data_IF_546430496348
#
_entry.id   IF_546430496348
#
_cell.length_a   1.000
_cell.length_b   1.000
_cell.length_c   1.000
_cell.angle_alpha   90.00
_cell.angle_beta   90.00
_cell.angle_gamma   90.00
#
_symmetry.space_group_name_H-M   'P 1'
#
loop_
_entity.id
_entity.type
_entity.pdbx_description
1 polymer ?
#
# COMPACT_ATOMS: atom_id res chain seq x y z
N UNK A 1 -21.44 -1.07 -2.20
CA UNK A 1 -20.12 -0.75 -1.42
C UNK A 1 -19.61 -0.50 -2.55
N UNK A 2 -19.97 -1.23 -4.27
CA UNK A 2 -19.35 -0.34 -5.22
C UNK A 2 -19.43 0.83 -5.49
N UNK A 3 -20.36 1.73 -5.53
CA UNK A 3 -20.28 3.06 -5.89
C UNK A 3 -19.28 3.34 -4.98
N UNK A 4 -18.83 3.76 -3.93
CA UNK A 4 -18.15 3.95 -2.60
C UNK A 4 -16.72 3.67 -3.14
N UNK A 5 -16.15 2.19 -3.11
CA UNK A 5 -14.98 2.06 -4.15
C UNK A 5 -14.68 2.73 -5.27
N UNK A 6 -15.28 2.71 -6.13
CA UNK A 6 -15.10 3.57 -7.27
C UNK A 6 -15.03 4.98 -7.31
N UNK A 7 -15.57 5.34 -6.71
CA UNK A 7 -15.72 7.25 -6.00
C UNK A 7 -14.35 7.53 -5.37
N UNK A 8 -13.68 6.37 -4.11
CA UNK A 8 -12.73 6.44 -3.54
C UNK A 8 -11.68 6.53 -4.70
N UNK A 9 -11.65 5.36 -5.25
CA UNK A 9 -10.46 5.13 -6.80
C UNK A 9 -10.35 6.56 -7.76
N UNK A 10 -11.71 7.01 -7.92
CA UNK A 10 -11.92 8.17 -8.72
C UNK A 10 -11.02 9.22 -8.13
N UNK A 11 -11.25 9.47 -7.06
CA UNK A 11 -10.96 10.86 -5.96
C UNK A 11 -9.15 10.66 -6.03
N UNK A 12 -8.73 9.40 -5.45
CA UNK A 12 -7.49 9.10 -5.76
C UNK A 12 -6.86 9.15 -6.83
N UNK A 13 -7.30 8.54 -7.97
CA UNK A 13 -6.94 8.85 -8.95
C UNK A 13 -6.44 10.55 -9.68
N UNK A 14 -8.07 11.09 -9.48
CA UNK A 14 -7.43 12.10 -9.86
C UNK A 14 -6.78 13.06 -9.37
N UNK A 15 -6.67 12.84 -7.84
CA UNK A 15 -5.52 13.59 -7.43
C UNK A 15 -4.18 12.99 -7.44
N UNK A 16 -3.73 11.92 -7.80
CA UNK A 16 -2.12 11.82 -8.41
C UNK A 16 -2.27 12.22 -9.61
N UNK A 17 -3.19 12.37 -10.46
CA UNK A 17 -2.93 13.14 -12.03
C UNK A 17 -2.90 14.34 -12.13
N UNK A 18 -3.36 14.87 -10.91
CA UNK A 18 -3.24 16.32 -10.79
C UNK A 18 -1.66 16.46 -10.33
N UNK A 19 -1.23 16.02 -9.06
CA UNK A 19 0.07 16.04 -8.66
C UNK A 19 1.28 15.92 -9.90
N UNK A 20 0.90 14.58 -10.65
CA UNK A 20 1.97 14.10 -11.90
C UNK A 20 1.74 15.50 -12.51
N UNK A 21 0.17 16.03 -12.76
CA UNK A 21 0.33 17.14 -13.82
C UNK A 21 0.80 18.22 -13.95
N UNK A 22 1.20 18.54 -12.35
CA UNK A 22 1.68 19.83 -11.39
C UNK A 22 -0.11 20.70 -11.89
N UNK A 23 -0.88 20.44 -11.09
CA UNK A 23 -2.74 20.85 -11.31
C UNK A 23 -2.65 21.57 -10.30
N UNK A 24 -2.14 22.04 -9.67
CA UNK A 24 -2.08 22.84 -7.75
C UNK A 24 -2.96 23.54 -7.50
N UNK A 25 -3.88 24.03 -8.66
CA UNK A 25 -5.12 24.78 -8.08
C UNK A 25 -5.99 23.96 -7.58
N UNK A 26 -6.05 22.76 -8.43
CA UNK A 26 -7.32 21.40 -7.83
C UNK A 26 -7.24 20.50 -6.66
N UNK A 27 -6.11 20.73 -6.05
CA UNK A 27 -5.55 20.00 -4.73
C UNK A 27 -5.79 21.41 -3.58
N UNK A 28 -5.61 22.24 -3.54
CA UNK A 28 -5.88 23.39 -2.64
C UNK A 28 -7.08 23.63 -2.31
N UNK A 29 -8.24 22.74 -2.64
CA UNK A 29 -9.29 23.36 -2.13
C UNK A 29 -10.48 24.05 -2.56
N UNK A 30 -10.07 25.22 -2.91
CA UNK A 30 -10.52 26.57 -3.10
C UNK A 30 -11.67 26.05 -4.41
N UNK A 31 -12.08 25.25 -4.70
CA UNK A 31 -12.57 24.80 -6.36
C UNK A 31 -13.73 24.21 -5.56
N UNK A 32 -15.48 24.16 -5.80
CA UNK A 32 -16.65 23.61 -5.59
C UNK A 32 -16.51 22.51 -5.43
N UNK A 33 -15.50 21.71 -6.42
CA UNK A 33 -15.41 20.35 -6.47
C UNK A 33 -14.66 19.97 -5.48
N UNK A 34 -14.73 19.26 -4.11
CA UNK A 34 -13.62 19.76 -2.77
C UNK A 34 -12.92 17.93 -2.82
N UNK A 35 -13.67 17.41 -3.75
CA UNK A 35 -13.21 15.83 -3.49
C UNK A 35 -11.71 15.35 -3.20
N UNK A 36 -10.79 16.26 -4.83
CA UNK A 36 -9.35 15.89 -5.27
C UNK A 36 -8.63 17.21 -4.28
N UNK A 37 -8.96 17.55 -2.83
CA UNK A 37 -8.18 18.21 -2.38
C UNK A 37 -7.55 17.65 -1.65
N UNK A 38 -6.24 18.10 -1.05
CA UNK A 38 -5.46 17.17 -0.13
C UNK A 38 -5.44 16.83 1.21
N UNK A 39 -6.29 17.93 1.51
CA UNK A 39 -6.75 17.97 3.00
C UNK A 39 -8.27 17.05 3.00
N UNK A 40 -8.44 16.90 1.85
CA UNK A 40 -10.15 15.38 2.25
C UNK A 40 -9.60 14.47 1.81
N UNK A 41 -8.78 13.83 0.96
CA UNK A 41 -8.01 12.92 1.35
C UNK A 41 -7.24 12.81 2.10
N UNK A 42 -6.41 13.01 2.80
CA UNK A 42 -5.66 12.84 3.97
C UNK A 42 -6.46 13.07 5.33
N UNK A 43 -7.60 13.98 5.25
CA UNK A 43 -8.36 14.40 6.73
C UNK A 43 -9.64 13.00 7.16
N UNK A 44 -10.10 12.99 5.51
CA UNK A 44 -11.24 12.00 5.29
C UNK A 44 -11.21 11.08 4.86
N UNK A 45 -10.62 10.80 3.51
CA UNK A 45 -10.91 9.54 3.24
C UNK A 45 -9.92 8.64 3.22
N UNK A 46 -8.57 9.18 3.89
CA UNK A 46 -7.49 8.18 4.09
C UNK A 46 -7.81 7.05 5.48
N UNK A 47 -8.31 8.13 6.65
CA UNK A 47 -8.69 7.38 7.83
C UNK A 47 -10.02 6.85 7.68
N UNK A 48 -10.72 7.00 6.98
CA UNK A 48 -12.16 6.55 6.60
C UNK A 48 -11.98 5.26 6.06
N UNK A 49 -11.30 5.44 5.06
CA UNK A 49 -10.88 4.02 4.37
C UNK A 49 -9.95 3.02 4.95
N UNK A 50 -8.76 3.51 6.04
CA UNK A 50 -8.04 2.60 6.78
C UNK A 50 -9.31 2.29 7.46
N UNK A 51 -10.11 2.54 8.53
CA UNK A 51 -11.05 2.13 9.40
C UNK A 51 -12.36 1.42 8.74
N UNK A 52 -12.29 1.63 7.48
CA UNK A 52 -12.94 -0.02 6.63
C UNK A 52 -12.23 -1.09 6.26
N UNK A 53 -11.32 -0.38 5.68
CA UNK A 53 -10.47 -1.41 5.32
C UNK A 53 -9.81 -2.67 6.28
N UNK A 54 -9.69 -1.86 7.61
CA UNK A 54 -9.14 -2.77 8.96
C UNK A 54 -10.57 -3.55 9.60
N UNK A 55 -11.26 -3.06 9.69
CA UNK A 55 -12.83 -3.75 9.70
C UNK A 55 -13.01 -4.97 9.06
N UNK A 56 -12.47 -4.84 7.93
CA UNK A 56 -12.84 -5.70 6.62
C UNK A 56 -12.14 -6.90 6.74
N UNK A 57 -10.35 -6.53 7.18
CA UNK A 57 -9.09 -7.54 7.71
C UNK A 57 -9.61 -8.26 8.65
N UNK A 58 -10.14 -7.57 10.05
CA UNK A 58 -10.24 -8.13 11.19
C UNK A 58 -11.45 -9.07 11.47
N UNK A 59 -12.22 -8.96 10.33
CA UNK A 59 -13.81 -9.93 10.22
C UNK A 59 -13.08 -10.77 8.94
N UNK A 60 -12.56 -10.65 7.96
CA UNK A 60 -11.67 -11.89 7.00
C UNK A 60 -13.05 -11.70 5.79
N UNK A 61 -13.65 -10.29 6.03
CA UNK A 61 -14.87 -9.94 5.03
C UNK A 61 -14.31 -9.67 3.95
N UNK A 62 -12.70 -9.80 3.33
CA UNK A 62 -12.14 -9.11 2.37
C UNK A 62 -12.64 -9.92 1.16
N UNK A 63 -12.30 -10.95 1.53
CA UNK A 63 -12.79 -12.03 -0.05
C UNK A 63 -14.27 -12.15 -0.48
N UNK A 64 -15.06 -11.68 0.16
CA UNK A 64 -16.72 -11.46 0.16
C UNK A 64 -16.63 -10.42 -0.74
N UNK A 65 -16.01 -9.16 -0.35
CA UNK A 65 -16.27 -7.34 -0.71
C UNK A 65 -15.63 -7.55 -2.20
N UNK A 66 -14.35 -7.65 -2.53
CA UNK A 66 -13.38 -7.75 -3.26
C UNK A 66 -13.36 -8.43 -4.44
N UNK A 67 -14.89 -8.72 -5.01
CA UNK A 67 -15.38 -9.04 -6.68
C UNK A 67 -15.35 -8.43 -7.54
N UNK A 68 -15.19 -9.12 -8.62
CA UNK A 68 -15.11 -8.35 -10.18
C UNK A 68 -14.70 -6.84 -9.75
N UNK A 69 -15.77 -5.86 -10.40
CA UNK A 69 -15.57 -4.80 -10.42
C UNK A 69 -14.92 -3.93 -9.31
N UNK A 70 -15.09 -4.51 -7.80
CA UNK A 70 -14.55 -4.00 -6.80
C UNK A 70 -12.99 -4.12 -6.62
N UNK A 71 -13.25 -5.41 -7.22
CA UNK A 71 -11.21 -5.70 -6.86
C UNK A 71 -10.84 -4.73 -8.44
N UNK A 72 -11.53 -4.43 -9.15
CA UNK A 72 -10.87 -3.56 -10.17
C UNK A 72 -10.46 -2.22 -9.56
N UNK A 73 -11.49 -1.73 -9.07
CA UNK A 73 -11.35 -0.51 -7.67
C UNK A 73 -10.37 -0.83 -6.46
N UNK A 74 -10.26 -1.76 -6.21
CA UNK A 74 -9.33 -2.05 -4.80
C UNK A 74 -7.44 -1.62 -5.80
N UNK A 75 -7.29 -2.56 -7.24
CA UNK A 75 -6.29 -2.21 -7.65
C UNK A 75 -6.32 -0.59 -8.14
N UNK A 76 -6.95 0.27 -8.41
CA UNK A 76 -6.97 1.35 -8.56
C UNK A 76 -6.54 2.07 -7.22
N UNK A 77 -6.88 1.77 -6.39
CA UNK A 77 -6.87 2.36 -4.78
C UNK A 77 -5.97 2.10 -4.36
N UNK A 78 -5.10 0.97 -4.71
CA UNK A 78 -3.91 0.18 -4.29
C UNK A 78 -2.79 0.95 -5.02
N UNK A 79 -2.80 0.92 -6.46
CA UNK A 79 -1.93 2.40 -7.48
C UNK A 79 -1.82 3.00 -6.98
N UNK A 80 -2.73 3.95 -6.43
CA UNK A 80 -2.91 5.73 -6.44
C UNK A 80 -2.33 5.66 -4.89
N UNK A 81 -2.72 4.81 -4.65
CA UNK A 81 -1.91 4.98 -2.24
C UNK A 81 -0.68 5.01 -2.81
N UNK A 82 0.06 4.01 -3.56
CA UNK A 82 1.39 3.51 -3.80
C UNK A 82 2.01 4.98 -4.19
N UNK A 83 1.53 5.52 -5.54
CA UNK A 83 2.26 6.29 -6.06
C UNK A 83 2.38 7.56 -5.16
N UNK A 84 1.08 7.73 -4.30
CA UNK A 84 1.15 9.31 -3.46
C UNK A 84 2.13 8.74 -2.42
N UNK A 85 2.23 7.51 -1.89
CA UNK A 85 3.19 7.35 -0.63
C UNK A 85 5.00 7.28 -0.97
N UNK A 86 5.00 6.63 -2.04
CA UNK A 86 6.70 6.23 -2.80
C UNK A 86 7.01 7.68 -3.75
N UNK A 87 6.56 8.05 -4.12
CA UNK A 87 6.56 9.08 -5.76
C UNK A 87 6.48 10.43 -5.58
N UNK A 88 5.70 10.81 -3.95
CA UNK A 88 4.46 11.93 -3.89
C UNK A 88 5.85 13.20 -4.06
N UNK A 89 7.25 13.24 -4.08
CA UNK A 89 8.32 14.19 -3.84
C UNK A 89 8.43 14.14 -5.94
N UNK A 90 8.53 13.41 -6.51
CA UNK A 90 8.78 13.39 -7.88
C UNK A 90 8.17 14.20 -8.60
N UNK A 91 6.62 14.60 -8.15
CA UNK A 91 5.52 14.95 -9.24
C UNK A 91 5.64 16.87 -8.50
N UNK A 92 6.45 16.71 -7.40
CA UNK A 92 6.18 18.25 -6.93
C UNK A 92 6.91 19.12 -6.48
N UNK A 93 7.00 20.30 -6.99
CA UNK A 93 8.19 21.50 -6.79
C UNK A 93 7.53 22.28 -6.24
N UNK A 94 6.70 22.10 -5.33
CA UNK A 94 6.23 23.55 -4.07
C UNK A 94 6.52 22.94 -3.29
N UNK A 95 6.83 23.64 -2.31
CA UNK A 95 7.49 23.16 -0.90
C UNK A 95 6.20 22.72 0.20
N UNK A 96 5.37 23.79 -0.07
CA UNK A 96 3.91 23.50 0.92
C UNK A 96 3.28 22.40 0.37
N UNK A 97 3.20 21.79 -0.82
CA UNK A 97 2.34 20.66 -0.91
C UNK A 97 3.37 19.19 -0.45
N UNK A 98 4.45 19.69 -0.59
CA UNK A 98 5.74 18.84 -0.30
C UNK A 98 5.58 18.36 1.59
N UNK A 99 5.79 19.35 1.83
CA UNK A 99 5.45 19.44 3.37
C UNK A 99 3.90 19.03 4.40
N UNK A 100 3.19 18.85 3.09
CA UNK A 100 1.49 17.99 3.14
C UNK A 100 1.66 16.70 3.41
N UNK A 101 2.11 16.68 1.87
CA UNK A 101 2.45 15.16 1.70
C UNK A 101 3.31 14.55 2.42
N UNK A 102 4.19 14.78 3.28
CA UNK A 102 5.11 14.21 4.19
C UNK A 102 4.92 14.21 5.69
N UNK A 103 3.89 15.46 5.87
CA UNK A 103 2.98 15.40 6.88
C UNK A 103 2.28 14.08 6.89
N UNK A 104 1.41 13.34 5.94
CA UNK A 104 0.72 12.97 5.89
C UNK A 104 0.51 11.21 5.42
N UNK A 105 2.07 11.27 4.78
CA UNK A 105 2.73 10.22 4.38
C UNK A 105 2.47 8.91 5.27
N UNK A 106 2.79 8.98 6.78
CA UNK A 106 2.43 7.72 7.74
C UNK A 106 0.91 7.22 7.45
N UNK A 107 -0.26 8.23 7.16
CA UNK A 107 -1.63 8.13 6.99
C UNK A 107 -1.83 6.69 5.80
N UNK A 108 -1.36 7.57 4.65
CA UNK A 108 -0.78 6.54 3.63
C UNK A 108 -0.41 5.00 3.58
N UNK A 109 0.90 4.67 4.51
CA UNK A 109 1.43 3.83 4.74
C UNK A 109 0.00 2.82 6.04
N UNK A 110 -0.38 3.62 6.48
CA UNK A 110 -1.12 2.76 7.13
C UNK A 110 -2.86 2.48 6.76
N UNK A 111 -2.98 3.46 5.77
CA UNK A 111 -4.11 2.71 4.90
C UNK A 111 -3.63 1.66 3.90
N UNK A 112 -2.55 1.78 3.28
CA UNK A 112 -2.00 0.76 2.36
C UNK A 112 -1.76 -0.60 3.44
N UNK A 113 -1.09 -0.58 5.11
CA UNK A 113 -1.31 -1.67 5.66
C UNK A 113 -2.51 -1.98 5.95
N UNK A 114 -3.30 -1.79 5.73
CA UNK A 114 -4.91 -1.95 6.20
C UNK A 114 -5.20 -3.10 4.72
N UNK A 115 -5.21 -2.19 3.44
CA UNK A 115 -5.30 -2.71 2.52
C UNK A 115 -4.78 -4.26 2.41
N UNK A 116 -3.29 -3.52 2.60
CA UNK A 116 -2.54 -5.57 2.35
C UNK A 116 -3.15 -7.03 3.36
N UNK A 117 -4.11 -6.47 4.60
CA UNK A 117 -4.96 -6.97 5.51
C UNK A 117 -6.08 -7.49 5.21
N UNK A 118 -6.41 -7.27 4.13
CA UNK A 118 -7.94 -7.37 3.79
C UNK A 118 -8.00 -8.04 2.04
N UNK A 119 -7.12 -7.28 1.68
CA UNK A 119 -7.18 -7.70 -0.26
C UNK A 119 -6.73 -8.82 -0.45
N UNK A 120 -7.64 -10.18 -0.91
CA UNK A 120 -7.96 -11.11 -1.47
C UNK A 120 -6.99 -11.74 -2.27
N UNK A 121 -5.97 -10.73 -2.94
CA UNK A 121 -5.52 -11.13 -4.18
C UNK A 121 -3.50 -10.65 -3.48
N UNK A 122 -2.69 -11.36 -4.04
CA UNK A 122 -1.52 -11.39 -4.18
C UNK A 122 -0.53 -10.78 -4.92
N UNK A 123 -0.92 -9.56 -4.23
CA UNK A 123 -0.79 -8.22 -5.34
C UNK A 123 0.63 -7.59 -5.41
N UNK A 124 1.90 -8.50 -4.72
CA UNK A 124 3.06 -8.21 -4.65
C UNK A 124 3.75 -10.16 -5.57
N UNK A 125 2.73 -10.57 -5.63
CA UNK A 125 3.30 -12.00 -6.21
C UNK A 125 2.15 -12.22 -7.42
N UNK A 126 1.81 -11.36 -8.68
CA UNK A 126 1.34 -11.59 -9.68
C UNK A 126 1.25 -13.13 -10.13
N UNK A 127 2.80 -13.18 -10.74
CA UNK A 127 2.41 -14.99 -11.01
C UNK A 127 2.09 -15.76 -10.45
N UNK A 128 1.14 -16.24 -8.96
CA UNK A 128 0.09 -16.75 -8.38
C UNK A 128 -0.86 -16.58 -8.48
N UNK A 129 -1.71 -15.12 -8.92
CA UNK A 129 -2.96 -14.39 -9.28
C UNK A 129 -3.65 -15.86 -10.15
N UNK A 130 -3.00 -16.60 -11.20
CA UNK A 130 -3.76 -17.43 -12.11
C UNK A 130 -4.34 -18.47 -11.32
N UNK A 131 -3.91 -18.54 -10.22
CA UNK A 131 -4.08 -19.97 -9.29
C UNK A 131 -4.99 -19.69 -8.12
N UNK A 132 -5.44 -18.49 -7.93
CA UNK A 132 -6.24 -18.16 -7.25
C UNK A 132 -7.41 -17.72 -6.85
N UNK A 133 -8.67 -18.26 -6.92
CA UNK A 133 -9.92 -18.24 -6.97
C UNK A 133 -10.57 -17.21 -6.67
N UNK A 134 -9.96 -16.21 -5.70
CA UNK A 134 -10.54 -15.05 -5.59
C UNK A 134 -10.32 -13.92 -6.17
N UNK A 135 -9.08 -14.41 -7.22
CA UNK A 135 -8.79 -13.24 -7.89
C UNK A 135 -9.69 -13.04 -9.64
N UNK A 136 -10.29 -12.44 -9.56
CA UNK A 136 -11.13 -12.00 -10.83
C UNK A 136 -10.08 -11.92 -11.80
N UNK A 137 -10.68 -12.46 -13.36
CA UNK A 137 -10.10 -11.67 -14.69
C UNK A 137 -10.37 -10.38 -15.04
N UNK A 138 -9.72 -9.81 -13.68
CA UNK A 138 -10.02 -8.49 -13.45
C UNK A 138 -9.36 -7.82 -14.96
N UNK A 139 -8.57 -7.78 -15.83
CA UNK A 139 -7.80 -7.45 -17.07
C UNK A 139 -8.68 -8.10 -18.39
N UNK A 140 -9.98 -9.10 -18.34
CA UNK A 140 -10.77 -8.99 -19.32
C UNK A 140 -12.16 -8.52 -18.52
N UNK A 141 -12.53 -7.56 -18.02
CA UNK A 141 -13.48 -6.92 -17.73
C UNK A 141 -13.82 -5.57 -18.59
N UNK A 142 -12.55 -4.61 -19.71
CA UNK A 142 -13.03 -4.06 -20.43
C UNK A 142 -11.45 -3.37 -20.86
N UNK A 143 -10.87 -2.54 -21.46
CA UNK A 143 -9.59 -2.13 -22.18
C UNK A 143 -9.24 -1.41 -20.56
N UNK A 144 -9.81 -0.68 -20.60
CA UNK A 144 -9.31 0.13 -19.15
C UNK A 144 -8.83 -0.50 -18.60
N UNK A 145 -9.36 -1.51 -17.70
CA UNK A 145 -9.11 -2.39 -16.57
C UNK A 145 -8.04 -3.17 -17.59
N UNK A 146 -7.27 -4.04 -18.57
CA UNK A 146 -6.06 -4.06 -18.92
C UNK A 146 -5.57 -3.06 -18.56
N UNK A 147 -5.25 -1.54 -19.31
CA UNK A 147 -4.64 -0.89 -19.10
C UNK A 147 -4.18 -0.48 -17.10
N UNK A 148 -5.04 -0.34 -16.31
CA UNK A 148 -5.04 -0.57 -14.75
C UNK A 148 -3.92 -1.66 -14.51
N UNK A 149 -4.19 -3.03 -14.48
CA UNK A 149 -3.30 -3.84 -14.47
C UNK A 149 -2.20 -3.92 -15.08
N UNK A 150 -1.74 -3.37 -16.19
CA UNK A 150 -0.01 -2.97 -17.05
C UNK A 150 0.27 -1.73 -16.29
N UNK A 151 -0.16 -0.76 -15.67
CA UNK A 151 0.11 0.01 -14.95
C UNK A 151 0.73 -0.03 -13.99
N UNK A 152 -0.06 -0.92 -12.68
CA UNK A 152 0.40 -1.53 -11.47
C UNK A 152 1.64 -2.36 -11.72
N UNK A 153 1.49 -3.64 -12.82
CA UNK A 153 2.69 -4.23 -12.83
C UNK A 153 4.20 -3.08 -12.94
N UNK A 154 3.93 -1.97 -13.25
CA UNK A 154 4.98 -0.79 -13.59
C UNK A 154 5.42 -0.62 -12.43
N UNK A 155 4.29 -0.46 -11.68
CA UNK A 155 4.56 0.90 -10.37
C UNK A 155 4.39 0.10 -9.31
N UNK A 156 4.38 -1.29 -9.01
CA UNK A 156 4.24 -1.93 -7.63
C UNK A 156 5.31 -3.15 -8.19
N UNK A 157 6.05 -2.72 -6.91
CA UNK A 157 7.33 -3.92 -7.28
C UNK A 157 6.87 -5.08 -6.71
N UNK A 158 7.29 -6.36 -7.07
CA UNK A 158 6.97 -7.73 -6.72
C UNK A 158 8.30 -7.78 -5.27
N UNK A 159 7.07 -9.18 -4.36
CA UNK A 159 7.52 -9.20 -3.03
C UNK A 159 9.25 -9.19 -2.77
N UNK A 160 10.11 -10.11 -3.92
CA UNK A 160 11.48 -9.88 -3.80
C UNK A 160 12.38 -8.68 -3.79
N UNK A 161 12.11 -8.18 -4.92
CA UNK A 161 12.42 -6.67 -4.65
C UNK A 161 12.28 -5.41 -3.22
N UNK A 162 10.85 -5.95 -2.93
CA UNK A 162 10.85 -5.12 -1.49
C UNK A 162 11.51 -5.64 -0.47
N UNK A 163 11.62 -6.30 -0.47
CA UNK A 163 12.04 -7.60 0.65
C UNK A 163 13.93 -6.93 0.95
N UNK A 164 14.34 -7.00 -0.77
CA UNK A 164 15.47 -6.87 -0.89
C UNK A 164 16.15 -5.68 -0.49
N UNK A 165 15.11 -4.52 -0.95
CA UNK A 165 15.33 -2.98 -0.62
C UNK A 165 14.95 -2.20 0.82
N UNK A 166 14.21 -3.57 1.55
CA UNK A 166 14.66 -3.13 2.94
C UNK A 166 15.46 -3.63 3.59
N UNK A 167 16.01 -4.57 3.47
CA UNK A 167 17.52 -5.18 3.67
C UNK A 167 18.37 -4.19 3.09
N UNK A 168 18.53 -4.18 2.22
CA UNK A 168 19.73 -2.95 1.82
C UNK A 168 19.65 -1.57 2.10
N UNK A 169 18.13 -1.13 2.76
CA UNK A 169 18.30 0.20 3.62
C UNK A 169 18.60 -0.06 4.85
N UNK A 170 18.11 -1.46 5.30
CA UNK A 170 18.21 -1.28 7.22
C UNK A 170 20.34 -1.73 7.23
N UNK A 171 20.82 -2.51 6.50
CA UNK A 171 22.15 -2.43 5.94
C UNK A 171 23.14 -1.24 5.67
N UNK A 172 22.38 -0.37 5.34
CA UNK A 172 22.88 0.60 4.88
C UNK A 172 23.34 1.87 5.91
N UNK A 173 23.97 2.84 5.40
CA UNK A 173 23.98 3.88 6.64
C UNK A 173 23.29 5.47 6.23
N UNK A 174 22.35 5.15 5.38
CA UNK A 174 21.32 5.85 4.49
C UNK A 174 20.41 6.50 5.73
N UNK A 175 20.31 7.50 5.63
CA UNK A 175 19.79 8.55 7.03
C UNK A 175 18.01 7.90 6.55
N UNK A 176 17.11 7.91 7.61
CA UNK A 176 15.89 8.08 7.73
C UNK A 176 15.36 9.40 6.73
N UNK A 177 15.99 10.50 6.56
CA UNK A 177 14.95 11.37 6.07
C UNK A 177 15.50 11.24 4.47
N UNK A 178 16.75 10.37 4.01
CA UNK A 178 16.65 10.43 2.31
C UNK A 178 15.78 9.21 1.96
N UNK A 179 14.91 8.49 2.55
CA UNK A 179 13.74 7.33 2.11
C UNK A 179 12.40 6.97 3.21
N UNK A 180 12.22 8.16 3.50
CA UNK A 180 11.66 7.69 4.74
C UNK A 180 10.23 7.29 4.08
N UNK A 181 9.98 7.08 3.25
CA UNK A 181 8.52 6.02 2.22
C UNK A 181 9.24 4.59 3.04
N UNK A 182 10.61 3.95 2.76
CA UNK A 182 10.26 2.76 2.94
C UNK A 182 10.28 2.35 4.46
N UNK A 183 10.18 3.19 4.99
CA UNK A 183 10.12 2.92 6.55
C UNK A 183 8.80 3.32 6.96
N UNK A 184 7.67 4.19 6.58
CA UNK A 184 6.66 4.91 6.70
C UNK A 184 5.22 4.60 5.73
N UNK A 185 6.01 3.73 4.67
CA UNK A 185 5.17 3.27 3.75
C UNK A 185 5.37 1.64 3.11
N UNK A 186 6.42 1.56 3.21
CA UNK A 186 6.08 -0.08 2.32
C UNK A 186 6.90 -0.91 3.29
N UNK A 187 7.78 -0.32 4.66
CA UNK A 187 7.35 -1.27 5.72
C UNK A 187 6.52 -1.95 6.80
N UNK A 188 5.28 -0.84 6.59
CA UNK A 188 3.98 -1.41 7.44
C UNK A 188 3.33 -2.28 6.36
N UNK A 189 3.07 -1.82 5.04
CA UNK A 189 2.39 -2.48 4.25
C UNK A 189 2.88 -3.41 4.32
N UNK A 190 4.40 -3.69 3.92
CA UNK A 190 4.94 -5.73 3.71
C UNK A 190 4.80 -6.50 4.88
N UNK A 191 4.69 -5.21 6.19
CA UNK A 191 4.58 -6.29 7.30
C UNK A 191 3.00 -7.09 7.42
N UNK A 192 2.68 -6.47 7.33
CA UNK A 192 0.70 -6.52 7.21
C UNK A 192 0.52 -8.15 5.96
N UNK A 193 1.14 -7.70 4.84
CA UNK A 193 1.09 -8.16 3.59
C UNK A 193 1.74 -9.91 4.31
N UNK A 194 2.88 -9.84 4.47
CA UNK A 194 3.32 -11.02 4.72
C UNK A 194 2.95 -11.63 6.11
N UNK A 195 2.06 -11.31 7.02
CA UNK A 195 1.50 -11.56 8.26
C UNK A 195 0.27 -12.09 7.95
N UNK A 196 -0.45 -11.64 6.62
CA UNK A 196 -2.05 -11.80 6.01
C UNK A 196 -1.56 -13.41 4.93
N UNK A 197 -0.55 -13.04 4.42
CA UNK A 197 -0.64 -13.99 3.48
C UNK A 197 0.39 -15.43 3.76
N UNK A 198 1.29 -14.66 4.90
CA UNK A 198 1.86 -16.63 5.39
C UNK A 198 0.40 -17.25 5.55
N UNK A 199 -0.34 -16.98 6.72
CA UNK A 199 -1.23 -17.73 6.72
C UNK A 199 -2.25 -18.73 5.45
N UNK A 200 -2.06 -18.19 4.25
CA UNK A 200 -2.26 -18.61 2.97
C UNK A 200 -0.89 -19.55 2.53
N UNK A 201 0.43 -19.57 2.87
CA UNK A 201 1.60 -20.01 3.13
C UNK A 201 2.19 -21.38 2.31
N UNK A 202 2.73 -21.82 1.78
CA UNK A 202 3.08 -23.26 1.68
C UNK A 202 3.07 -23.95 2.81
N UNK A 203 3.83 -23.20 3.71
CA UNK A 203 4.34 -23.89 5.28
C UNK A 203 2.53 -24.49 6.17
N UNK A 204 1.60 -23.61 5.87
CA UNK A 204 0.43 -23.99 6.45
C UNK A 204 -0.92 -24.31 5.26
N UNK A 205 -0.94 -24.33 4.26
CA UNK A 205 -1.50 -25.21 3.26
C UNK A 205 -0.90 -26.64 3.54
N UNK A 206 -1.18 -27.31 4.26
CA UNK A 206 -0.69 -28.98 3.68
C UNK A 206 -0.85 -29.76 2.71
N UNK A 207 -1.72 -29.10 1.93
CA UNK A 207 -2.50 -29.69 0.72
C UNK A 207 -2.14 -29.95 -0.30
N UNK A 208 -1.45 -31.19 -0.75
CA UNK A 208 -0.38 -30.92 -2.15
C UNK A 208 -0.82 -31.02 -3.12
N UNK A 209 -2.63 -30.76 -3.33
CA UNK A 209 -3.43 -31.17 -4.08
C UNK A 209 -4.05 -29.60 -4.70
N UNK A 210 -4.00 -28.63 -3.89
CA UNK A 210 -4.30 -27.11 -4.24
C UNK A 210 -3.16 -26.51 -5.38
N UNK A 211 -3.22 -25.56 -5.59
CA UNK A 211 -2.16 -24.69 -6.66
C UNK A 211 -1.98 -23.40 -5.69
N UNK A 212 -0.41 -23.18 -5.87
CA UNK A 212 -0.07 -22.53 -4.79
C UNK A 212 -0.66 -20.98 -5.00
N UNK A 213 -1.22 -20.20 -4.27
CA UNK A 213 -1.75 -18.90 -4.64
C UNK A 213 -0.43 -17.77 -3.90
N UNK A 214 0.50 -18.04 -2.95
CA UNK A 214 1.69 -17.37 -2.27
C UNK A 214 2.75 -18.25 -2.32
N UNK A 215 4.09 -17.86 -2.47
CA UNK A 215 4.93 -18.08 -1.66
C UNK A 215 5.64 -17.52 -0.68
N UNK A 216 5.09 -16.43 0.01
CA UNK A 216 5.15 -16.52 1.24
C UNK A 216 5.26 -17.34 2.32
N UNK A 217 6.76 -17.40 3.12
CA UNK A 217 7.09 -18.35 4.01
C UNK A 217 7.44 -17.79 5.68
N UNK A 218 7.67 -17.84 6.30
CA UNK A 218 8.27 -17.91 8.16
C UNK A 218 9.81 -17.06 7.01
N UNK A 219 10.71 -17.36 6.81
CA UNK A 219 11.99 -16.82 6.42
C UNK A 219 11.50 -15.61 6.21
N UNK A 220 10.79 -15.15 4.84
CA UNK A 220 10.29 -13.73 4.70
C UNK A 220 9.81 -12.90 5.73
N UNK A 221 9.05 -13.50 6.64
CA UNK A 221 8.65 -12.53 8.20
C UNK A 221 9.82 -12.43 8.98
N UNK A 222 10.96 -13.38 9.02
CA UNK A 222 12.05 -13.60 9.78
C UNK A 222 13.34 -12.48 8.88
N UNK A 223 13.67 -12.71 7.81
CA UNK A 223 13.99 -11.40 7.24
C UNK A 223 13.99 -9.64 7.51
N UNK A 224 12.17 -9.95 7.36
CA UNK A 224 12.44 -8.33 7.32
C UNK A 224 12.08 -8.08 8.72
N UNK A 225 12.01 -8.93 9.90
CA UNK A 225 11.86 -8.50 11.19
C UNK A 225 13.29 -8.39 11.65
N UNK A 226 14.41 -8.97 11.22
CA UNK A 226 15.64 -8.82 11.53
C UNK A 226 15.74 -7.14 10.77
N UNK A 227 15.69 -7.09 9.34
CA UNK A 227 15.89 -5.51 8.86
C UNK A 227 14.98 -4.69 9.85
N UNK A 228 13.99 -4.96 10.47
CA UNK A 228 12.98 -3.40 11.57
C UNK A 228 14.09 -3.60 13.09
N UNK A 229 14.47 -4.77 13.22
CA UNK A 229 15.16 -4.34 14.07
C UNK A 229 16.74 -3.92 14.08
N UNK A 230 17.07 -4.09 13.27
CA UNK A 230 18.56 -3.17 12.09
C UNK A 230 18.00 -1.83 12.64
N UNK A 231 17.06 -1.65 11.91
CA UNK A 231 16.54 0.04 11.63
C UNK A 231 16.29 0.64 13.07
N UNK A 232 15.50 -0.18 14.08
CA UNK A 232 15.67 0.46 15.41
C UNK A 232 16.62 0.58 16.01
N UNK A 233 17.47 0.00 16.21
CA UNK A 233 18.83 -0.61 16.74
C UNK A 233 19.89 0.72 16.21
N UNK A 234 19.90 1.21 14.94
CA UNK A 234 20.83 2.26 14.27
C UNK A 234 20.40 3.31 14.63
N UNK A 235 18.78 3.51 14.98
CA UNK A 235 18.24 5.20 15.37
C UNK A 235 17.92 5.43 16.74
N UNK A 236 18.50 4.45 17.98
CA UNK A 236 18.29 4.79 19.00
C UNK A 236 18.44 5.72 19.58
N UNK A 237 19.44 6.53 18.99
CA UNK A 237 20.23 7.71 20.07
C UNK A 237 19.10 8.89 19.19
N UNK A 238 18.47 8.54 17.92
CA UNK A 238 17.58 9.78 17.52
C UNK A 238 16.84 10.45 18.33
N UNK A 239 17.08 11.62 18.46
CA UNK A 239 16.11 12.75 19.53
C UNK A 239 14.78 12.60 19.14
N UNK A 240 14.37 12.50 17.55
CA UNK A 240 12.87 12.93 17.17
C UNK A 240 12.53 11.51 16.49
N UNK A 241 12.38 10.64 16.58
CA UNK A 241 11.92 8.91 15.53
C UNK A 241 10.74 8.55 15.94
N UNK A 242 9.82 9.47 15.18
CA UNK A 242 8.36 9.68 15.53
C UNK A 242 8.04 8.15 14.64
N UNK A 243 8.17 7.78 14.01
CA UNK A 243 8.55 6.19 13.50
C UNK A 243 8.65 5.05 13.56
N UNK A 244 9.51 5.61 15.09
CA UNK A 244 10.20 4.37 15.65
C UNK A 244 8.82 3.96 16.78
N UNK A 245 8.13 4.92 17.05
CA UNK A 245 7.02 4.35 18.21
C UNK A 245 5.71 3.91 17.47
N UNK A 246 6.02 4.10 16.13
CA UNK A 246 4.56 3.79 15.11
C UNK A 246 4.54 2.03 14.31
N UNK A 247 6.03 2.01 14.91
CA UNK A 247 6.41 0.76 14.14
C UNK A 247 6.24 -0.53 15.24
N UNK A 248 6.78 0.27 16.26
CA UNK A 248 6.55 -0.60 17.98
C UNK A 248 5.15 -0.57 17.82
N UNK A 249 4.32 -0.10 17.82
CA UNK A 249 2.81 -0.19 18.08
C UNK A 249 2.16 -1.01 16.97
N UNK A 250 2.68 -1.47 15.73
CA UNK A 250 1.98 -2.54 15.09
C UNK A 250 3.08 -3.95 14.63
N UNK A 251 4.38 -3.88 15.10
CA UNK A 251 4.90 -5.39 15.58
C UNK A 251 4.44 -5.78 16.66
N UNK A 252 3.52 -5.27 17.64
CA UNK A 252 3.37 -5.60 18.84
C UNK A 252 1.92 -6.08 18.86
#
# INVERSE_FOLDING_TARGET
>A
LLPLFNNIAEDLNQTVQNLEQRRYSNIKGTLQRGTTSLAYIHMVLLPVLSSLLDHLGKNNYGVDVFENEIQLAGYKILNALWIMGTKGRQFVDREWIIDELNRHRPLVGDCLSSFASCFPVAFFEPEFNGNNKNASNVSQLSPEAHDVMTNISRTIPNLKKLIADIEEHADSQVKYEDAPYVVEVILPCLCSYLSYWWSMGPEKVKQITEPQITNVTANHMNSVLGSVLKLINNNIDAIEAPWMKRIAGKLL
#
